data_IF_840427799216
#
_entry.id   IF_840427799216
#
_cell.length_a   1.000
_cell.length_b   1.000
_cell.length_c   1.000
_cell.angle_alpha   90.00
_cell.angle_beta   90.00
_cell.angle_gamma   90.00
#
_symmetry.space_group_name_H-M   'P 1'
#
loop_
_entity.id
_entity.type
_entity.pdbx_description
1 polymer ?
#
# COMPACT_ATOMS: atom_id res chain seq x y z
N UNK A 1 27.11 2.05 12.82
CA UNK A 1 25.58 1.00 13.03
C UNK A 1 25.78 0.33 13.97
N UNK A 2 26.52 -0.63 13.52
CA UNK A 2 26.49 -2.19 14.35
C UNK A 2 26.44 -1.85 16.03
N UNK A 3 26.83 -0.64 16.53
CA UNK A 3 26.95 -0.20 17.87
C UNK A 3 25.38 -0.18 17.81
N UNK A 4 24.73 0.75 17.77
CA UNK A 4 22.95 1.01 17.93
C UNK A 4 22.64 -0.10 17.62
N UNK A 5 22.61 -1.16 16.93
CA UNK A 5 22.39 -2.50 16.80
C UNK A 5 22.50 -3.55 18.25
N UNK A 6 22.91 -2.72 18.96
CA UNK A 6 23.40 -3.70 20.19
C UNK A 6 24.25 -4.84 20.27
N UNK A 7 25.39 -5.04 18.85
CA UNK A 7 25.71 -5.61 17.84
C UNK A 7 27.19 -6.22 19.37
N UNK A 8 27.66 -7.25 19.56
CA UNK A 8 28.67 -7.72 20.59
C UNK A 8 30.07 -6.82 20.23
N UNK A 9 30.78 -6.57 20.91
CA UNK A 9 31.92 -5.99 20.76
C UNK A 9 33.24 -6.88 20.73
N UNK A 10 34.24 -7.11 19.87
CA UNK A 10 35.38 -7.78 20.15
C UNK A 10 36.15 -6.86 20.64
N UNK A 11 36.88 -7.04 21.56
CA UNK A 11 37.87 -6.30 22.26
C UNK A 11 39.25 -6.48 21.86
N UNK A 12 39.69 -7.89 20.95
CA UNK A 12 40.82 -8.42 20.26
C UNK A 12 40.71 -7.93 18.80
N UNK A 13 39.73 -7.90 18.08
CA UNK A 13 39.65 -7.42 16.83
C UNK A 13 39.05 -5.29 17.49
N UNK A 14 39.32 -5.01 18.22
CA UNK A 14 38.61 -3.99 18.30
C UNK A 14 37.39 -3.25 17.48
N UNK A 15 36.46 -4.31 17.14
CA UNK A 15 35.28 -3.96 16.57
C UNK A 15 33.96 -4.62 16.84
N UNK A 16 32.89 -4.49 16.38
CA UNK A 16 31.66 -4.96 16.71
C UNK A 16 31.55 -5.85 15.48
N UNK A 17 31.26 -6.96 16.03
CA UNK A 17 30.97 -8.16 15.10
C UNK A 17 29.47 -7.82 14.82
N UNK A 18 29.06 -8.60 13.75
CA UNK A 18 27.26 -8.74 13.42
C UNK A 18 26.73 -9.99 13.14
N UNK A 19 25.15 -9.99 13.86
CA UNK A 19 25.31 -11.77 14.43
C UNK A 19 25.52 -11.83 13.18
N UNK A 20 25.50 -13.49 13.51
CA UNK A 20 25.65 -14.75 12.28
C UNK A 20 24.44 -14.63 11.51
N UNK A 21 24.37 -15.47 10.48
CA UNK A 21 23.29 -16.13 10.08
C UNK A 21 22.27 -16.85 10.93
N UNK A 22 22.39 -17.72 11.78
CA UNK A 22 21.45 -18.70 12.54
C UNK A 22 20.97 -17.63 13.57
N UNK A 23 21.50 -16.31 13.65
CA UNK A 23 21.07 -15.48 14.87
C UNK A 23 20.30 -14.58 14.09
N UNK A 24 20.01 -13.76 12.74
CA UNK A 24 19.43 -13.01 11.96
C UNK A 24 18.19 -14.02 11.87
N UNK A 25 17.90 -15.06 11.48
CA UNK A 25 17.33 -15.95 11.25
C UNK A 25 16.25 -16.25 12.47
N UNK A 26 17.03 -16.90 13.72
CA UNK A 26 15.69 -16.80 14.60
C UNK A 26 14.93 -15.70 14.97
N UNK A 27 16.09 -14.53 14.78
CA UNK A 27 15.07 -13.42 14.81
C UNK A 27 14.15 -13.06 14.28
N UNK A 28 14.15 -13.29 12.83
CA UNK A 28 13.39 -13.00 11.78
C UNK A 28 12.27 -13.71 11.88
N UNK A 29 12.48 -15.21 12.64
CA UNK A 29 11.47 -16.05 13.15
C UNK A 29 10.21 -15.89 14.06
N UNK A 30 10.99 -15.23 15.08
CA UNK A 30 10.33 -14.40 16.38
C UNK A 30 9.76 -13.33 16.37
N UNK A 31 10.01 -12.36 15.24
CA UNK A 31 9.33 -10.86 15.31
C UNK A 31 7.91 -11.21 14.81
N UNK A 32 7.24 -10.21 16.02
CA UNK A 32 5.89 -10.01 15.37
C UNK A 32 5.98 -9.03 14.11
N UNK A 33 5.67 -9.81 12.96
CA UNK A 33 5.59 -9.46 11.80
C UNK A 33 4.30 -7.90 11.58
N UNK A 34 3.68 -8.27 11.89
CA UNK A 34 2.02 -6.61 11.85
C UNK A 34 3.13 -5.66 13.07
N UNK A 35 3.46 -6.31 14.38
CA UNK A 35 4.23 -4.95 15.04
C UNK A 35 5.60 -4.00 14.47
N UNK A 36 5.81 -5.08 13.53
CA UNK A 36 7.27 -4.13 12.85
C UNK A 36 6.85 -3.62 11.50
N UNK A 37 5.91 -4.33 10.72
CA UNK A 37 5.23 -3.85 9.61
C UNK A 37 4.36 -1.91 9.93
N UNK A 38 3.35 -2.34 11.73
CA UNK A 38 2.83 -0.55 12.07
C UNK A 38 4.40 0.42 12.53
N UNK A 39 5.30 -0.44 13.01
CA UNK A 39 5.81 0.72 13.22
C UNK A 39 6.95 1.49 12.26
N UNK A 40 7.21 0.03 10.66
CA UNK A 40 7.74 1.19 9.35
C UNK A 40 6.57 1.65 8.98
N UNK A 41 5.18 1.55 8.62
CA UNK A 41 4.58 2.29 8.21
C UNK A 41 4.16 3.72 8.68
N UNK A 42 4.28 3.98 10.20
CA UNK A 42 4.05 5.38 10.72
C UNK A 42 5.48 5.95 10.74
N UNK A 43 6.50 4.84 10.75
CA UNK A 43 7.99 5.74 9.90
C UNK A 43 7.81 6.79 8.36
N UNK A 44 7.05 5.33 7.48
CA UNK A 44 6.66 5.58 6.53
C UNK A 44 6.10 6.82 5.86
N UNK A 45 4.92 7.03 6.71
CA UNK A 45 4.42 8.35 6.49
C UNK A 45 4.64 9.25 7.16
N UNK A 46 5.53 9.85 8.25
CA UNK A 46 6.56 10.33 8.70
C UNK A 46 7.36 11.19 7.60
N UNK A 47 7.62 10.41 6.72
CA UNK A 47 8.96 10.78 5.74
C UNK A 47 8.47 11.02 4.06
N UNK A 48 6.81 10.11 3.79
CA UNK A 48 6.19 10.42 2.90
C UNK A 48 5.89 11.95 2.43
N UNK A 49 6.13 12.21 1.64
CA UNK A 49 5.55 13.69 0.60
C UNK A 49 3.71 13.36 0.51
N UNK A 50 3.33 14.21 1.26
CA UNK A 50 2.07 14.60 1.70
C UNK A 50 0.87 14.96 0.37
N UNK A 51 2.06 15.71 -0.61
CA UNK A 51 1.04 16.46 -1.82
C UNK A 51 1.13 15.23 -2.86
N UNK A 52 1.74 14.23 -2.71
CA UNK A 52 2.02 13.06 -3.35
C UNK A 52 0.55 12.29 -3.79
N UNK A 53 0.08 11.58 -4.84
CA UNK A 53 -1.16 11.21 -4.66
C UNK A 53 -0.82 9.77 -4.39
N UNK A 54 -1.60 8.71 -3.78
CA UNK A 54 -1.27 7.63 -3.30
C UNK A 54 -1.49 6.36 -4.24
N UNK A 55 -1.17 5.27 -4.49
CA UNK A 55 -1.79 4.33 -5.62
C UNK A 55 -2.47 2.84 -4.63
N UNK A 56 -3.03 2.23 -4.70
CA UNK A 56 -3.06 1.19 -4.45
C UNK A 56 -3.11 0.04 -5.07
N UNK A 57 -2.59 -0.87 -4.86
CA UNK A 57 -2.67 -2.11 -5.71
C UNK A 57 -2.25 -3.71 -4.43
N UNK A 58 -2.89 -4.61 -5.00
CA UNK A 58 -2.77 -5.82 -4.90
C UNK A 58 -1.60 -6.64 -5.04
N UNK A 59 -0.61 -7.36 -4.40
CA UNK A 59 0.30 -8.35 -5.02
C UNK A 59 0.70 -9.67 -4.10
N UNK A 60 0.66 -11.05 -5.09
CA UNK A 60 0.82 -12.34 -4.49
C UNK A 60 2.26 -11.87 -4.01
N UNK A 61 3.29 -12.62 -3.31
CA UNK A 61 4.11 -13.07 -2.45
C UNK A 61 4.59 -14.01 -3.10
N UNK A 62 5.38 -14.21 -4.16
CA UNK A 62 5.07 -15.60 -4.83
C UNK A 62 6.26 -16.72 -4.33
N UNK A 63 7.04 -16.37 -3.58
CA UNK A 63 7.82 -16.99 -2.20
C UNK A 63 7.18 -17.20 -0.89
N UNK A 64 6.12 -16.21 -0.43
CA UNK A 64 5.46 -16.08 0.66
C UNK A 64 4.56 -17.04 0.81
N UNK A 65 4.38 -18.07 1.76
CA UNK A 65 3.94 -19.68 1.87
C UNK A 65 3.45 -19.27 3.20
N UNK A 66 1.73 -19.45 4.19
CA UNK A 66 1.42 -19.99 5.36
C UNK A 66 1.94 -21.32 5.26
N UNK A 67 1.29 -21.75 6.14
CA UNK A 67 1.67 -23.16 6.75
C UNK A 67 0.60 -23.91 6.30
N UNK A 68 -1.07 -23.65 5.74
CA UNK A 68 -1.61 -23.83 5.19
C UNK A 68 -1.24 -24.61 3.40
N UNK A 69 -0.22 -23.85 3.30
CA UNK A 69 0.43 -23.65 1.28
C UNK A 69 -0.34 -22.97 0.91
N UNK A 70 -0.80 -21.68 1.04
CA UNK A 70 -1.64 -20.60 0.19
C UNK A 70 -0.86 -19.53 0.42
N UNK A 71 -0.57 -19.10 -1.02
CA UNK A 71 0.57 -17.64 -1.00
C UNK A 71 -0.36 -16.50 -0.20
N UNK A 72 0.81 -15.48 0.26
CA UNK A 72 0.30 -14.30 0.68
C UNK A 72 -0.05 -13.46 -0.26
N UNK A 73 -0.99 -13.01 0.13
CA UNK A 73 -1.61 -11.04 -1.12
C UNK A 73 -1.46 -9.90 0.07
N UNK A 74 -1.09 -9.16 -0.29
CA UNK A 74 -0.91 -8.06 0.11
C UNK A 74 -1.53 -6.89 -0.55
N UNK A 75 -2.47 -6.08 0.05
CA UNK A 75 -3.02 -4.93 -0.46
C UNK A 75 -2.26 -3.99 0.09
N UNK A 76 -1.61 -2.93 -0.99
CA UNK A 76 -0.77 -2.28 -0.51
C UNK A 76 -1.25 -0.60 -0.95
N UNK A 77 -0.91 0.21 0.32
CA UNK A 77 -1.14 1.59 -0.53
C UNK A 77 0.42 2.54 -0.16
N UNK A 78 0.78 3.25 -1.41
CA UNK A 78 1.91 3.44 -1.60
C UNK A 78 2.22 4.95 -2.42
N UNK A 79 3.31 5.45 -2.17
CA UNK A 79 3.65 6.94 -3.06
C UNK A 79 4.48 6.56 -4.54
N UNK A 80 3.73 6.19 -5.68
CA UNK A 80 4.40 5.80 -6.47
C UNK A 80 5.87 6.61 -7.24
N UNK A 81 5.97 7.90 -6.71
CA UNK A 81 7.13 8.78 -6.99
C UNK A 81 8.13 8.52 -5.87
N UNK A 82 8.16 7.96 -4.58
CA UNK A 82 8.53 8.03 -3.56
C UNK A 82 9.39 6.26 -3.47
N UNK A 83 8.32 5.54 -3.98
CA UNK A 83 8.67 3.88 -3.61
C UNK A 83 8.35 3.19 -2.32
N UNK A 84 7.62 4.24 -1.47
CA UNK A 84 7.43 4.02 -0.18
C UNK A 84 6.27 3.50 0.31
N UNK A 85 5.78 2.60 0.52
CA UNK A 85 4.67 1.86 1.54
C UNK A 85 4.04 2.69 2.46
N UNK A 86 3.00 3.32 2.42
CA UNK A 86 2.54 3.56 4.07
C UNK A 86 1.74 3.35 4.68
N UNK A 87 0.73 2.14 4.01
CA UNK A 87 0.24 1.37 4.49
C UNK A 87 -0.03 -0.53 3.80
N UNK A 88 0.27 -1.53 4.48
CA UNK A 88 -0.20 -2.27 4.27
C UNK A 88 -1.05 -3.30 4.57
N UNK A 89 -2.27 -4.48 3.75
CA UNK A 89 -2.50 -5.67 5.03
C UNK A 89 -2.69 -6.49 4.07
N UNK A 90 -2.76 -7.95 4.60
CA UNK A 90 -3.05 -9.28 3.75
C UNK A 90 -4.35 -9.29 3.96
N UNK A 91 -4.39 -9.81 2.75
CA UNK A 91 -6.30 -10.22 1.91
C UNK A 91 -5.89 -11.82 2.05
N UNK A 92 -7.45 -12.28 2.55
CA UNK A 92 -6.99 -13.78 2.43
C UNK A 92 -7.95 -14.31 1.04
N UNK A 93 -7.28 -14.95 1.02
CA UNK A 93 -7.52 -15.63 -0.60
C UNK A 93 -9.14 -15.68 -0.91
N UNK A 94 -9.85 -15.93 0.10
CA UNK A 94 -11.73 -16.17 0.50
C UNK A 94 -12.05 -15.18 0.15
N UNK A 95 -11.27 -13.48 0.13
CA UNK A 95 -11.70 -12.54 0.42
C UNK A 95 -11.84 -11.60 -0.63
N UNK A 96 -12.11 -10.72 -1.37
CA UNK A 96 -11.56 -9.99 -2.18
C UNK A 96 -10.78 -8.81 -1.75
N UNK A 97 -10.50 -8.15 -2.20
CA UNK A 97 -9.25 -6.82 -2.41
C UNK A 97 -10.58 -5.66 -1.52
N UNK A 98 -11.64 -5.65 -2.38
CA UNK A 98 -12.53 -4.53 -2.06
C UNK A 98 -12.80 -3.95 -0.57
N UNK A 99 -13.35 -5.08 0.30
CA UNK A 99 -13.46 -5.03 1.84
C UNK A 99 -12.24 -4.94 2.46
N UNK A 100 -11.32 -5.01 2.15
CA UNK A 100 -9.56 -4.77 2.57
C UNK A 100 -9.69 -3.51 2.64
N UNK A 101 -9.96 -2.62 1.77
CA UNK A 101 -9.26 -0.58 1.12
C UNK A 101 -10.16 -0.03 2.77
N UNK A 102 -11.33 -0.48 3.31
CA UNK A 102 -11.34 0.30 5.00
C UNK A 102 -10.57 0.20 5.71
N UNK A 103 -9.84 -1.22 5.99
CA UNK A 103 -8.79 -1.70 6.95
C UNK A 103 -7.49 -1.09 6.25
N UNK A 104 -7.27 -0.85 5.19
CA UNK A 104 -5.94 -0.21 4.62
C UNK A 104 -5.69 1.09 5.01
N UNK A 105 -6.87 1.80 4.94
CA UNK A 105 -6.90 3.09 5.22
C UNK A 105 -7.23 3.73 6.81
N UNK A 106 -7.49 2.86 7.73
CA UNK A 106 -7.48 2.85 9.07
C UNK A 106 -6.41 3.84 9.87
N UNK A 107 -5.48 3.52 9.59
CA UNK A 107 -4.56 4.60 10.23
C UNK A 107 -3.90 5.36 9.27
N UNK A 108 -4.21 5.49 8.28
CA UNK A 108 -3.60 6.35 7.29
C UNK A 108 -4.57 7.73 6.85
N UNK A 109 -4.04 8.89 7.06
CA UNK A 109 -5.06 9.96 6.77
C UNK A 109 -4.38 10.34 5.38
N UNK A 110 -5.13 10.23 4.56
CA UNK A 110 -6.05 10.57 2.51
C UNK A 110 -6.80 11.39 2.61
N UNK A 111 -7.27 12.27 3.70
CA UNK A 111 -8.10 13.55 3.16
C UNK A 111 -7.34 14.30 2.50
N UNK A 112 -8.32 14.86 1.39
CA UNK A 112 -7.75 16.10 0.50
C UNK A 112 -6.50 15.55 -0.52
N UNK A 113 -6.53 14.31 -1.02
CA UNK A 113 -6.05 13.30 -1.34
C UNK A 113 -6.06 12.77 -2.63
N UNK A 114 -5.31 12.86 -3.61
CA UNK A 114 -5.94 11.92 -4.88
C UNK A 114 -5.64 10.21 -4.60
N UNK A 115 -6.31 9.51 -4.70
CA UNK A 115 -6.11 7.95 -4.53
C UNK A 115 -6.47 7.21 -5.40
N UNK A 116 -5.37 6.59 -5.91
CA UNK A 116 -5.49 5.89 -7.69
C UNK A 116 -5.50 4.12 -7.26
N UNK A 117 -6.69 3.44 -8.12
CA UNK A 117 -6.53 1.97 -7.62
C UNK A 117 -6.51 1.55 -9.65
N UNK A 118 -6.31 0.06 -9.19
CA UNK A 118 -6.42 -0.91 -10.27
C UNK A 118 -7.81 -0.86 -10.93
N UNK A 119 -8.53 -1.47 -12.21
CA UNK A 119 -9.24 -1.39 -12.65
C UNK A 119 -10.60 -2.60 -11.96
N UNK A 120 -10.31 -3.03 -11.05
CA UNK A 120 -11.32 -4.25 -10.34
C UNK A 120 -12.05 -3.28 -9.35
N UNK A 121 -11.08 -2.29 -8.72
CA UNK A 121 -11.47 -1.47 -7.74
C UNK A 121 -12.66 -0.16 -8.30
N UNK A 122 -12.48 -0.25 -9.42
CA UNK A 122 -13.95 0.81 -10.36
C UNK A 122 -15.42 0.39 -9.80
N UNK A 123 -15.90 1.03 -8.51
CA UNK A 123 -16.71 0.07 -7.83
C UNK A 123 -17.62 1.00 -6.98
N UNK A 124 -18.92 1.20 -7.07
CA UNK A 124 -19.11 2.09 -6.16
C UNK A 124 -19.34 2.22 -4.68
N UNK A 125 -18.87 1.59 -4.17
CA UNK A 125 -18.77 1.49 -2.98
C UNK A 125 -17.46 1.75 -2.73
N UNK A 126 -16.35 1.67 -2.83
CA UNK A 126 -15.10 2.42 -2.35
C UNK A 126 -15.14 3.52 -3.55
N UNK A 127 -15.71 4.37 -4.79
CA UNK A 127 -15.41 5.35 -4.74
C UNK A 127 -16.71 6.07 -3.09
N UNK A 128 -17.61 5.92 -3.15
CA UNK A 128 -18.21 6.38 -2.02
C UNK A 128 -17.66 6.90 -0.61
N UNK A 129 -16.84 5.54 -0.33
CA UNK A 129 -16.04 4.99 0.66
C UNK A 129 -14.85 6.31 0.71
N UNK A 130 -14.24 6.52 -0.43
CA UNK A 130 -12.99 7.64 -0.29
C UNK A 130 -13.89 8.99 -0.17
N UNK A 131 -14.76 9.75 -0.84
CA UNK A 131 -15.03 10.83 -0.99
C UNK A 131 -16.24 11.36 0.14
N UNK A 132 -16.95 10.21 0.35
CA UNK A 132 -18.87 10.87 1.72
C UNK A 132 -17.14 10.28 3.09
N UNK A 133 -16.88 9.35 3.42
CA UNK A 133 -15.75 8.97 4.74
C UNK A 133 -14.76 9.27 4.62
N UNK A 134 -13.59 9.43 3.59
CA UNK A 134 -12.39 10.06 3.76
C UNK A 134 -11.90 11.33 3.26
N UNK A 135 -12.90 11.81 2.77
CA UNK A 135 -12.52 12.94 2.16
C UNK A 135 -11.74 13.35 1.07
N UNK A 136 -11.38 11.78 0.80
CA UNK A 136 -10.20 12.11 -0.47
C UNK A 136 -10.96 11.78 -1.58
N UNK A 137 -9.87 12.53 -2.90
CA UNK A 137 -10.37 12.13 -4.37
C UNK A 137 -9.52 11.36 -5.17
N UNK A 138 -10.50 10.48 -5.97
CA UNK A 138 -10.29 9.12 -6.67
C UNK A 138 -9.78 9.26 -8.30
N UNK A 139 -9.00 8.53 -8.44
CA UNK A 139 -8.86 8.18 -9.98
C UNK A 139 -9.26 6.71 -10.55
N UNK A 140 -10.25 6.25 -10.69
CA UNK A 140 -10.21 5.00 -11.07
C UNK A 140 -10.33 4.75 -12.85
N UNK A 141 -9.42 3.90 -13.18
CA UNK A 141 -9.77 3.26 -14.50
C UNK A 141 -10.64 2.37 -14.64
N UNK A 142 -11.54 2.53 -15.70
CA UNK A 142 -12.44 1.94 -16.20
C UNK A 142 -12.41 1.03 -17.39
N UNK A 143 -12.20 -0.62 -16.77
CA UNK A 143 -12.44 -1.77 -17.82
C UNK A 143 -13.65 -2.69 -18.57
N UNK A 144 -13.63 -3.48 -18.99
CA UNK A 144 -14.72 -4.07 -19.36
C UNK A 144 -15.85 -4.68 -18.03
N UNK A 145 -14.73 -4.62 -16.66
CA UNK A 145 -16.00 -4.83 -15.60
C UNK A 145 -16.72 -3.98 -15.77
N UNK A 146 -16.86 -2.72 -15.73
CA UNK A 146 -17.97 -1.91 -16.20
C UNK A 146 -18.61 -1.81 -17.36
N UNK A 147 -19.28 -2.65 -17.97
CA UNK A 147 -19.59 -2.39 -19.22
C UNK A 147 -20.53 -1.24 -19.77
N UNK A 148 -21.52 -1.11 -18.86
CA UNK A 148 -22.21 0.45 -18.93
C UNK A 148 -21.56 1.58 -18.99
N UNK A 149 -20.58 1.71 -17.99
CA UNK A 149 -19.80 2.98 -17.91
C UNK A 149 -18.47 2.82 -19.07
N UNK A 150 -18.12 1.94 -19.44
CA UNK A 150 -17.40 1.90 -20.41
C UNK A 150 -17.95 1.76 -22.23
N UNK A 151 -19.64 2.20 -21.64
CA UNK A 151 -20.05 2.16 -23.47
C UNK A 151 -20.50 3.61 -23.31
N UNK A 152 -20.85 3.87 -22.36
CA UNK A 152 -20.88 5.82 -22.06
C UNK A 152 -19.73 6.41 -22.15
N UNK A 153 -18.75 6.54 -21.19
CA UNK A 153 -17.60 6.96 -22.21
C UNK A 153 -17.22 6.76 -23.86
N UNK A 154 -17.36 5.45 -24.11
CA UNK A 154 -17.41 5.64 -25.46
C UNK A 154 -17.97 6.52 -26.19
N UNK A 155 -19.46 6.71 -26.25
CA UNK A 155 -20.93 7.56 -26.15
C UNK A 155 -20.13 8.94 -25.97
N UNK A 156 -19.67 9.28 -25.28
CA UNK A 156 -19.53 10.91 -25.13
C UNK A 156 -18.59 11.58 -26.04
N UNK A 157 -18.08 10.85 -26.83
CA UNK A 157 -17.38 11.16 -28.00
C UNK A 157 -16.60 12.13 -28.33
N UNK A 158 -15.35 11.61 -27.23
CA UNK A 158 -14.45 12.96 -26.72
C UNK A 158 -13.46 13.39 -28.10
N UNK A 159 -14.35 14.04 -28.57
CA UNK A 159 -13.15 14.91 -29.76
C UNK A 159 -12.92 15.96 -29.40
N UNK A 160 -13.72 16.53 -28.04
CA UNK A 160 -12.65 17.94 -27.09
C UNK A 160 -12.56 17.35 -25.57
N UNK A 161 -11.45 17.80 -25.45
CA UNK A 161 -11.21 17.37 -23.54
C UNK A 161 -11.76 18.30 -22.63
N UNK A 162 -12.75 18.43 -21.48
CA UNK A 162 -12.76 19.69 -21.14
C UNK A 162 -11.88 20.02 -20.36
N UNK A 163 -12.02 21.61 -20.93
CA UNK A 163 -10.82 22.27 -20.36
C UNK A 163 -10.16 22.87 -19.13
N UNK A 164 -9.49 22.73 -18.60
CA UNK A 164 -8.69 23.77 -17.24
C UNK A 164 -9.38 24.18 -16.91
N UNK A 165 -10.06 24.07 -15.74
CA UNK A 165 -10.65 25.10 -14.77
C UNK A 165 -9.68 26.38 -14.63
N UNK A 166 -10.11 27.86 -15.31
CA UNK A 166 -9.69 28.97 -14.71
C UNK A 166 -8.72 29.05 -13.57
N UNK A 167 -7.18 29.54 -14.09
CA UNK A 167 -6.61 30.53 -13.04
C UNK A 167 -7.56 31.76 -13.16
N UNK A 168 -8.02 32.05 -11.22
CA UNK A 168 -8.07 33.53 -11.25
C UNK A 168 -6.79 33.55 -10.19
#
# INVERSE_FOLDING_TARGET
MLKRLSCRYNTKTKRYEPPSEPTIRRFLQQVDAEAVDKVLSRWFQSVGDKSLPIAVDGKTLCGARQPDGKQVHLLAAFLHKQGIVLAQTQVDRKTNEIPMVPVLFDDLDIKDRVVTFDALHAQKETARYLVEDKKAEYIFTVKDNQKTIKQAIKELNLSSFPPSARNN
#
